data_IF_435762523401
#
_entry.id   IF_435762523401
#
_cell.length_a   1.000
_cell.length_b   1.000
_cell.length_c   1.000
_cell.angle_alpha   90.00
_cell.angle_beta   90.00
_cell.angle_gamma   90.00
#
_symmetry.space_group_name_H-M   'P 1'
#
loop_
_entity.id
_entity.type
_entity.pdbx_description
1 polymer ?
#
# COMPACT_ATOMS: atom_id res chain seq x y z
N UNK A 1 -6.04 172.32 -39.91
CA UNK A 1 -5.13 171.24 -39.40
C UNK A 1 -5.87 169.92 -39.46
N UNK A 2 -5.86 169.62 -40.60
CA UNK A 2 -6.21 167.78 -41.39
C UNK A 2 -5.09 167.24 -41.77
N UNK A 3 -4.99 165.79 -41.46
CA UNK A 3 -4.11 165.02 -42.09
C UNK A 3 -4.43 165.15 -43.76
N UNK A 4 -3.25 165.76 -44.29
CA UNK A 4 -3.91 165.36 -45.54
C UNK A 4 -4.48 164.34 -46.67
N UNK A 5 -4.99 164.21 -47.84
CA UNK A 5 -5.71 163.22 -48.07
C UNK A 5 -4.19 161.77 -48.69
N UNK A 6 -3.58 162.69 -48.83
CA UNK A 6 -2.65 161.60 -49.21
C UNK A 6 -1.79 160.96 -48.22
N UNK A 7 -1.90 161.36 -47.28
CA UNK A 7 -1.18 160.89 -45.73
C UNK A 7 -2.00 160.05 -44.94
N UNK A 8 -3.68 160.00 -45.15
CA UNK A 8 -4.42 159.59 -44.69
C UNK A 8 -4.62 157.98 -45.59
N UNK A 9 -4.44 158.04 -46.99
CA UNK A 9 -4.09 156.89 -47.84
C UNK A 9 -2.38 156.04 -47.30
N UNK A 10 -1.91 156.70 -47.31
CA UNK A 10 -0.50 156.28 -46.56
C UNK A 10 -0.45 155.46 -45.50
N UNK A 11 -1.27 156.02 -44.29
CA UNK A 11 -1.59 155.61 -43.12
C UNK A 11 -2.27 154.25 -43.18
N UNK A 12 -3.32 154.47 -43.71
CA UNK A 12 -4.34 153.29 -44.34
C UNK A 12 -3.50 152.20 -45.27
N UNK A 13 -2.72 152.29 -46.21
CA UNK A 13 -2.08 151.36 -47.11
C UNK A 13 -0.97 150.59 -46.27
N UNK A 14 -0.22 151.44 -45.13
CA UNK A 14 0.15 151.33 -44.08
C UNK A 14 0.35 150.00 -43.14
N UNK A 15 -1.22 150.44 -42.53
CA UNK A 15 -2.27 149.50 -41.88
C UNK A 15 -3.02 148.07 -42.67
N UNK A 16 -3.30 148.46 -43.97
CA UNK A 16 -3.63 147.31 -44.75
C UNK A 16 -2.29 146.43 -45.04
N UNK A 17 -1.38 146.70 -45.19
CA UNK A 17 -0.09 145.80 -45.38
C UNK A 17 0.58 145.31 -44.45
N UNK A 18 0.33 145.90 -43.45
CA UNK A 18 0.85 145.72 -41.92
C UNK A 18 -0.74 144.24 -41.18
N UNK A 19 -2.01 144.92 -41.78
CA UNK A 19 -3.01 143.86 -41.31
C UNK A 19 -2.79 142.48 -42.35
N UNK A 20 -2.18 142.44 -43.74
CA UNK A 20 -1.81 141.70 -44.60
C UNK A 20 -0.76 140.57 -44.09
N UNK A 21 0.08 141.52 -43.96
CA UNK A 21 1.06 140.66 -43.11
C UNK A 21 0.96 139.91 -41.98
N UNK A 22 -0.07 139.95 -41.21
CA UNK A 22 -0.58 139.86 -40.00
C UNK A 22 -1.36 138.55 -40.63
N UNK A 23 -2.37 138.71 -41.43
CA UNK A 23 -2.93 137.43 -41.53
C UNK A 23 -2.33 136.72 -42.34
N UNK A 24 -1.09 136.77 -43.55
CA UNK A 24 -0.34 135.85 -44.09
C UNK A 24 0.74 135.19 -42.74
N UNK A 25 1.15 135.81 -41.47
CA UNK A 25 1.72 135.41 -40.37
C UNK A 25 0.45 134.25 -39.87
N UNK A 26 -0.83 134.30 -39.73
CA UNK A 26 -1.60 133.97 -38.95
C UNK A 26 -2.17 132.65 -39.94
N UNK A 27 -2.23 132.82 -40.89
CA UNK A 27 -2.32 131.83 -42.16
C UNK A 27 -0.83 130.85 -42.18
N UNK A 28 0.21 131.37 -41.77
CA UNK A 28 1.21 130.69 -42.32
C UNK A 28 1.62 129.63 -40.72
N UNK A 29 1.07 130.34 -39.22
CA UNK A 29 0.69 129.95 -38.29
C UNK A 29 -0.13 128.47 -38.28
N UNK A 30 -1.69 128.94 -38.93
CA UNK A 30 -2.65 127.73 -38.65
C UNK A 30 -2.31 126.64 -39.80
N UNK A 31 -1.54 127.16 -41.22
CA UNK A 31 -0.78 125.61 -41.46
C UNK A 31 -0.09 124.73 -41.22
N UNK A 32 0.97 125.61 -40.62
CA UNK A 32 2.04 124.75 -39.38
C UNK A 32 1.22 124.27 -38.45
N UNK A 33 0.47 124.58 -37.83
CA UNK A 33 -0.59 123.92 -36.63
C UNK A 33 -1.31 122.63 -37.09
N UNK A 34 -1.92 123.20 -38.73
CA UNK A 34 -2.43 121.79 -39.78
C UNK A 34 -1.46 120.97 -39.85
N UNK A 35 -0.62 120.79 -40.27
CA UNK A 35 0.62 119.89 -40.74
C UNK A 35 0.95 119.47 -39.17
N UNK A 36 1.35 120.03 -38.42
CA UNK A 36 1.43 119.20 -36.94
C UNK A 36 0.47 118.51 -36.41
N UNK A 37 -1.06 119.11 -36.76
CA UNK A 37 -1.81 118.16 -36.36
C UNK A 37 -2.25 117.00 -37.49
N UNK A 38 -1.79 116.88 -38.72
CA UNK A 38 -1.81 115.90 -39.87
C UNK A 38 -1.20 114.77 -39.35
N UNK A 39 0.28 115.47 -39.40
CA UNK A 39 1.58 114.88 -38.65
C UNK A 39 1.15 113.61 -37.59
N UNK A 40 0.87 114.04 -36.30
CA UNK A 40 -0.19 113.77 -34.74
C UNK A 40 -1.06 112.33 -35.31
N UNK A 41 -2.44 112.98 -36.43
CA UNK A 41 -2.94 112.12 -36.62
C UNK A 41 -2.38 111.05 -37.36
N UNK A 42 -1.92 110.96 -38.18
CA UNK A 42 -1.11 109.91 -38.48
C UNK A 42 -0.22 109.37 -37.76
N UNK A 43 0.21 109.35 -37.13
CA UNK A 43 1.20 108.83 -36.03
C UNK A 43 -0.08 108.21 -34.81
N UNK A 44 -0.83 108.78 -34.80
CA UNK A 44 -1.98 108.58 -33.49
C UNK A 44 -3.14 107.32 -34.29
N UNK A 45 -2.78 107.43 -36.12
CA UNK A 45 -3.52 106.19 -36.72
C UNK A 45 -2.76 104.93 -37.00
N UNK A 46 -1.51 105.23 -37.08
CA UNK A 46 -0.55 103.79 -37.42
C UNK A 46 -0.40 103.23 -35.39
N UNK A 47 -0.48 103.70 -34.55
CA UNK A 47 -0.67 103.59 -33.43
C UNK A 47 -1.82 102.61 -32.92
N UNK A 48 -2.82 103.32 -33.50
CA UNK A 48 -4.21 102.12 -32.76
C UNK A 48 -4.18 100.89 -34.10
N UNK A 49 -3.75 101.08 -35.14
CA UNK A 49 -3.25 100.08 -36.63
C UNK A 49 -2.38 99.15 -35.42
N UNK A 50 -1.61 99.03 -35.13
CA UNK A 50 -0.75 98.22 -34.10
C UNK A 50 -0.93 97.69 -32.78
N UNK A 51 -2.45 98.46 -32.21
CA UNK A 51 -2.82 98.21 -30.67
C UNK A 51 -3.97 97.21 -31.55
N UNK A 52 -4.32 97.59 -32.49
CA UNK A 52 -6.15 96.78 -33.08
C UNK A 52 -5.11 95.33 -33.65
N UNK A 53 -3.79 95.41 -34.10
CA UNK A 53 -3.20 94.25 -34.42
C UNK A 53 -2.48 93.39 -33.38
N UNK A 54 -2.44 93.86 -32.27
CA UNK A 54 -2.01 93.37 -31.20
C UNK A 54 -3.13 92.61 -30.75
N UNK A 55 -4.38 93.11 -30.15
CA UNK A 55 -5.33 93.01 -29.64
C UNK A 55 -6.27 91.78 -30.02
N UNK A 56 -6.23 91.60 -31.80
CA UNK A 56 -6.22 90.50 -32.13
C UNK A 56 -5.80 89.26 -32.15
N UNK A 57 -4.03 89.57 -32.09
CA UNK A 57 -3.09 88.23 -31.68
C UNK A 57 -3.65 87.68 -30.60
N UNK A 58 -4.07 88.79 -29.25
CA UNK A 58 -3.99 88.39 -27.99
C UNK A 58 -5.57 87.82 -28.06
N UNK A 59 -6.40 88.14 -28.24
CA UNK A 59 -7.85 87.52 -29.03
C UNK A 59 -7.84 85.98 -29.03
N UNK A 60 -6.94 86.06 -30.44
CA UNK A 60 -6.65 84.61 -31.10
C UNK A 60 -5.81 83.46 -30.34
N UNK A 61 -4.66 84.46 -29.40
CA UNK A 61 -3.86 83.62 -28.29
C UNK A 61 -5.12 82.64 -27.47
N UNK A 62 -5.76 83.69 -26.80
CA UNK A 62 -6.96 83.75 -25.67
C UNK A 62 -7.68 82.28 -26.45
N UNK A 63 -8.31 82.35 -27.14
CA UNK A 63 -9.14 81.50 -27.42
C UNK A 63 -8.59 79.63 -27.54
N UNK A 64 -7.50 80.42 -27.86
CA UNK A 64 -6.78 78.98 -28.38
C UNK A 64 -6.37 78.14 -27.04
N UNK A 65 -5.82 79.19 -26.17
CA UNK A 65 -5.84 78.54 -24.68
C UNK A 65 -7.05 78.39 -24.01
N UNK A 66 -7.96 78.38 -24.11
CA UNK A 66 -10.00 78.22 -24.01
C UNK A 66 -10.07 76.67 -24.64
N UNK A 67 -9.28 76.24 -25.67
CA UNK A 67 -9.26 75.31 -26.41
C UNK A 67 -8.07 74.09 -26.13
N UNK A 68 -7.33 74.48 -25.50
CA UNK A 68 -5.86 73.64 -24.92
C UNK A 68 -6.87 73.33 -23.59
N UNK A 69 -7.58 74.41 -23.08
CA UNK A 69 -7.94 73.93 -21.37
C UNK A 69 -8.83 73.08 -21.47
N UNK A 70 -9.39 73.61 -22.26
CA UNK A 70 -10.83 72.38 -22.59
C UNK A 70 -10.43 70.95 -22.78
N UNK A 71 -9.80 70.52 -24.11
CA UNK A 71 -8.45 69.76 -24.08
C UNK A 71 -8.44 68.81 -22.96
N UNK A 72 -7.52 69.35 -22.46
CA UNK A 72 -7.08 69.04 -20.75
C UNK A 72 -7.79 68.69 -19.82
N UNK A 73 -8.44 69.14 -19.74
CA UNK A 73 -9.86 68.78 -19.23
C UNK A 73 -10.93 67.75 -19.36
N UNK A 74 -10.91 67.45 -20.80
CA UNK A 74 -11.19 65.89 -21.05
C UNK A 74 -10.14 65.14 -20.65
N UNK A 75 -9.27 64.88 -20.86
CA UNK A 75 -8.34 64.12 -20.26
C UNK A 75 -7.60 64.16 -19.29
N UNK A 76 -8.19 64.82 -18.20
CA UNK A 76 -8.30 64.48 -17.09
C UNK A 76 -9.60 63.71 -16.43
N UNK A 77 -10.36 64.20 -16.90
CA UNK A 77 -11.34 63.13 -17.08
C UNK A 77 -11.24 61.97 -17.14
N UNK A 78 -10.83 61.83 -18.18
CA UNK A 78 -10.92 60.14 -18.41
C UNK A 78 -9.70 59.88 -18.24
N UNK A 79 -8.58 60.27 -17.18
CA UNK A 79 -7.43 59.94 -16.25
C UNK A 79 -8.07 59.35 -15.56
N UNK A 80 -8.89 60.15 -14.51
CA UNK A 80 -9.78 59.95 -13.50
C UNK A 80 -10.65 58.64 -13.94
N UNK A 81 -11.12 58.66 -14.64
CA UNK A 81 -12.09 57.40 -14.84
C UNK A 81 -11.06 55.80 -15.08
N UNK A 82 -9.97 56.34 -15.55
CA UNK A 82 -9.14 54.81 -15.54
C UNK A 82 -8.52 54.59 -14.19
N UNK A 83 -8.58 55.59 -13.87
CA UNK A 83 -7.81 55.31 -12.16
C UNK A 83 -8.99 54.88 -10.97
N UNK A 84 -10.13 55.30 -11.02
CA UNK A 84 -11.25 54.36 -10.64
C UNK A 84 -11.20 52.99 -11.46
N UNK A 85 -11.47 52.79 -12.53
CA UNK A 85 -11.54 51.31 -12.73
C UNK A 85 -10.34 50.66 -12.49
N UNK A 86 -8.79 51.04 -12.20
CA UNK A 86 -7.79 50.02 -11.92
C UNK A 86 -7.62 50.55 -10.41
N UNK A 87 -8.12 51.09 -10.13
CA UNK A 87 -8.89 50.25 -8.50
C UNK A 87 -9.34 49.60 -8.41
N UNK A 88 -10.86 49.76 -9.05
CA UNK A 88 -11.52 48.31 -8.61
C UNK A 88 -11.33 46.83 -9.15
N UNK A 89 -10.69 47.20 -10.40
CA UNK A 89 -9.79 45.92 -10.87
C UNK A 89 -8.49 45.53 -9.64
N UNK A 90 -7.45 46.28 -9.12
CA UNK A 90 -7.04 45.93 -8.05
C UNK A 90 -7.76 45.09 -6.94
N UNK A 91 -8.76 45.72 -6.02
CA UNK A 91 -9.78 45.00 -5.19
C UNK A 91 -10.10 43.80 -5.35
N UNK A 92 -11.03 43.75 -6.44
CA UNK A 92 -10.62 42.43 -7.11
C UNK A 92 -9.94 41.06 -6.85
N UNK A 93 -8.44 41.88 -7.71
CA UNK A 93 -7.61 40.65 -7.95
C UNK A 93 -7.09 40.47 -6.50
N UNK A 94 -7.24 41.62 -4.98
CA UNK A 94 -6.88 41.18 -3.95
C UNK A 94 -7.70 39.81 -3.49
N UNK A 95 -8.66 40.13 -3.68
CA UNK A 95 -10.29 39.19 -3.13
C UNK A 95 -9.52 38.26 -3.49
N UNK A 96 -9.67 38.08 -5.13
CA UNK A 96 -9.45 36.49 -5.95
C UNK A 96 -7.87 35.97 -5.05
N UNK A 97 -7.06 36.87 -5.02
CA UNK A 97 -5.58 36.30 -4.45
C UNK A 97 -5.67 35.81 -3.18
N UNK A 98 -6.68 36.68 -1.95
CA UNK A 98 -7.10 36.59 -0.52
C UNK A 98 -7.60 34.93 -0.52
N UNK A 99 -8.90 34.77 -1.55
CA UNK A 99 -9.61 32.94 -1.51
C UNK A 99 -8.45 32.29 -2.13
N UNK A 100 -7.46 32.34 -2.60
CA UNK A 100 -6.76 31.36 -3.07
C UNK A 100 -5.66 30.98 -2.31
N UNK A 101 -5.47 31.79 -1.55
CA UNK A 101 -4.35 31.59 -0.47
C UNK A 101 -5.17 30.87 0.87
N UNK A 102 -6.69 30.72 0.79
CA UNK A 102 -7.42 29.97 2.21
C UNK A 102 -7.33 29.07 1.27
N UNK A 103 -8.31 28.60 -0.19
CA UNK A 103 -8.19 27.74 -1.03
C UNK A 103 -6.28 26.19 -0.83
N UNK A 104 -5.71 27.21 -0.89
CA UNK A 104 -4.63 26.66 -0.87
C UNK A 104 -3.82 26.54 0.41
N UNK A 105 -4.58 26.93 1.74
CA UNK A 105 -4.23 26.29 2.88
C UNK A 105 -4.96 25.01 3.08
N UNK A 106 -6.32 25.33 2.86
CA UNK A 106 -7.15 24.10 3.06
C UNK A 106 -6.75 22.60 2.30
N UNK A 107 -6.47 22.65 0.67
CA UNK A 107 -5.68 21.84 0.02
C UNK A 107 -4.34 21.12 0.71
N UNK A 108 -3.39 22.20 1.20
CA UNK A 108 -2.50 21.76 2.05
C UNK A 108 -2.81 20.46 3.49
N UNK A 109 -3.60 21.42 4.05
CA UNK A 109 -4.18 20.67 5.54
C UNK A 109 -5.05 18.80 5.14
N UNK A 110 -5.46 18.75 3.51
CA UNK A 110 -6.17 18.20 3.42
C UNK A 110 -5.20 16.89 2.89
N UNK A 111 -4.14 17.37 2.05
CA UNK A 111 -2.72 16.29 1.44
C UNK A 111 -2.25 15.74 2.75
N UNK A 112 -1.60 16.60 3.96
CA UNK A 112 -1.28 16.61 5.39
C UNK A 112 -2.30 15.20 6.12
N UNK A 113 -3.34 15.35 6.44
CA UNK A 113 -4.02 14.21 6.24
C UNK A 113 -4.30 13.15 5.58
N UNK A 114 -4.20 13.32 4.45
CA UNK A 114 -4.19 11.81 3.62
C UNK A 114 -2.89 11.49 3.74
N UNK A 115 -1.95 12.15 3.91
CA UNK A 115 -0.74 11.33 4.10
C UNK A 115 -0.54 10.89 5.06
N UNK A 116 -1.04 11.16 6.42
CA UNK A 116 -0.92 10.48 7.85
C UNK A 116 -2.19 9.57 7.77
N UNK A 117 -3.12 9.59 7.28
CA UNK A 117 -4.18 7.60 7.01
C UNK A 117 -3.03 7.33 5.92
N UNK A 118 -2.34 7.14 4.93
CA UNK A 118 -1.59 6.78 4.03
C UNK A 118 -0.27 6.14 4.97
N UNK A 119 0.31 6.63 5.50
CA UNK A 119 1.22 5.63 6.92
C UNK A 119 1.06 4.94 7.97
N UNK A 120 -0.78 5.24 8.36
CA UNK A 120 -1.84 4.51 9.09
C UNK A 120 -1.83 3.29 8.56
N UNK A 121 -2.36 3.78 7.04
CA UNK A 121 -2.60 2.38 6.19
C UNK A 121 -1.74 1.31 6.11
N UNK A 122 -0.66 2.17 5.83
CA UNK A 122 0.36 1.30 5.10
C UNK A 122 1.16 0.49 6.63
N UNK A 123 1.20 1.15 7.73
CA UNK A 123 1.53 0.14 9.52
C UNK A 123 0.41 -0.87 9.58
N UNK A 124 -0.72 -0.72 9.14
CA UNK A 124 -1.90 -1.25 9.60
C UNK A 124 -1.74 -2.90 8.83
N UNK A 125 -1.47 -2.30 7.53
CA UNK A 125 -1.42 -4.11 6.43
C UNK A 125 -0.34 -4.22 6.66
N UNK A 126 1.32 -4.33 7.37
CA UNK A 126 2.01 -4.71 8.13
C UNK A 126 2.05 -5.42 8.74
N UNK A 127 1.33 -4.64 9.84
CA UNK A 127 0.65 -5.65 11.16
C UNK A 127 -0.19 -6.84 10.70
N UNK A 128 -0.84 -6.75 9.88
CA UNK A 128 -1.65 -7.85 9.54
C UNK A 128 -1.05 -8.68 8.58
N UNK A 129 -0.35 -8.41 7.25
CA UNK A 129 0.58 -9.69 7.04
C UNK A 129 1.03 -10.19 7.95
N UNK A 130 1.99 -9.67 8.80
CA UNK A 130 2.59 -9.99 10.01
C UNK A 130 1.86 -11.23 10.82
N UNK A 131 0.63 -10.93 11.46
CA UNK A 131 -0.15 -11.46 12.24
C UNK A 131 -0.70 -12.78 11.11
N UNK A 132 -1.03 -12.63 10.05
CA UNK A 132 -1.38 -13.25 9.10
C UNK A 132 -0.51 -15.01 9.10
N UNK A 133 0.72 -14.42 8.48
CA UNK A 133 2.10 -15.01 8.58
C UNK A 133 2.10 -15.89 9.49
N UNK A 134 2.23 -14.95 10.94
CA UNK A 134 2.25 -15.99 12.32
C UNK A 134 1.16 -16.99 12.23
N UNK A 135 -0.03 -16.64 12.00
CA UNK A 135 -1.25 -17.77 12.30
C UNK A 135 -1.00 -19.42 11.04
N UNK A 136 -0.57 -18.52 9.96
CA UNK A 136 -0.75 -20.02 9.05
C UNK A 136 1.25 -20.46 9.61
N UNK A 137 1.99 -20.18 9.94
CA UNK A 137 2.77 -20.91 10.59
C UNK A 137 2.34 -21.93 11.86
N UNK A 138 1.81 -21.17 12.37
CA UNK A 138 0.94 -21.67 13.96
C UNK A 138 0.38 -23.07 13.31
N UNK A 139 -0.35 -22.89 12.56
CA UNK A 139 -1.21 -23.62 11.65
C UNK A 139 -0.33 -24.67 10.86
N UNK A 140 0.59 -24.31 10.20
CA UNK A 140 1.41 -26.05 10.05
C UNK A 140 2.18 -26.34 11.06
N UNK A 141 2.35 -26.12 12.13
CA UNK A 141 2.96 -26.73 13.74
C UNK A 141 1.97 -27.35 14.25
N UNK A 142 0.31 -26.94 14.17
CA UNK A 142 -0.30 -27.57 14.62
C UNK A 142 -0.55 -28.91 13.94
N UNK A 143 -0.94 -28.97 12.85
CA UNK A 143 -0.72 -29.95 11.66
C UNK A 143 0.08 -31.04 11.44
N UNK A 144 1.69 -30.72 11.52
CA UNK A 144 2.77 -31.49 11.65
C UNK A 144 2.93 -31.82 13.00
N UNK A 145 2.57 -31.14 14.49
CA UNK A 145 2.35 -31.75 15.48
C UNK A 145 1.27 -33.00 15.64
N UNK A 146 0.10 -32.60 15.33
CA UNK A 146 -1.20 -33.47 15.09
C UNK A 146 -0.69 -34.96 14.15
N UNK A 147 -0.10 -34.75 13.08
CA UNK A 147 0.72 -36.11 12.20
C UNK A 147 1.43 -36.72 13.18
N UNK A 148 1.89 -36.33 13.83
CA UNK A 148 3.39 -36.87 15.24
C UNK A 148 2.67 -37.97 15.62
N UNK A 149 0.94 -37.14 16.61
CA UNK A 149 0.43 -37.70 17.28
C UNK A 149 -0.18 -39.03 16.88
N UNK A 150 -0.80 -38.86 15.46
CA UNK A 150 -1.38 -40.08 14.72
C UNK A 150 -0.15 -41.23 14.72
N UNK A 151 1.09 -40.51 14.16
CA UNK A 151 2.14 -41.96 14.01
C UNK A 151 2.93 -42.42 14.89
N UNK A 152 2.64 -41.63 16.16
CA UNK A 152 2.80 -42.25 17.80
C UNK A 152 1.59 -43.14 18.10
N UNK A 153 0.67 -42.85 18.43
CA UNK A 153 -0.63 -43.81 18.19
C UNK A 153 -0.49 -45.13 17.65
N UNK A 154 -0.44 -45.02 15.90
CA UNK A 154 -0.55 -46.06 15.46
C UNK A 154 0.95 -47.53 15.77
N UNK A 155 2.05 -46.30 16.35
CA UNK A 155 3.43 -47.09 16.32
C UNK A 155 2.73 -47.96 17.87
N UNK A 156 2.19 -47.15 18.48
CA UNK A 156 1.97 -48.04 20.32
C UNK A 156 0.77 -48.88 19.78
N UNK A 157 -0.25 -49.13 18.95
CA UNK A 157 -1.30 -49.90 18.57
C UNK A 157 -0.32 -51.03 17.87
N UNK A 158 0.32 -50.82 17.21
CA UNK A 158 1.25 -52.11 16.28
C UNK A 158 2.22 -52.34 17.55
N UNK A 159 2.87 -51.89 18.18
CA UNK A 159 3.70 -52.42 19.21
C UNK A 159 2.93 -53.71 20.24
N UNK A 160 1.40 -53.28 20.94
CA UNK A 160 0.64 -54.03 21.40
C UNK A 160 -0.05 -55.26 20.70
N UNK A 161 -0.32 -54.92 18.98
CA UNK A 161 -0.59 -56.21 17.89
C UNK A 161 0.46 -57.12 17.56
N UNK A 162 1.59 -56.35 17.79
CA UNK A 162 2.77 -57.34 17.71
C UNK A 162 2.81 -58.16 18.60
N UNK A 163 2.65 -57.77 20.18
CA UNK A 163 2.91 -58.33 21.34
C UNK A 163 2.04 -59.49 20.87
N UNK A 164 0.90 -59.56 20.44
CA UNK A 164 -0.06 -60.19 20.44
C UNK A 164 -0.29 -61.34 19.46
N UNK A 165 0.89 -61.02 18.47
CA UNK A 165 0.96 -61.77 17.53
C UNK A 165 2.20 -62.79 17.70
N UNK A 166 2.41 -62.11 18.76
CA UNK A 166 4.32 -62.90 19.30
C UNK A 166 3.53 -63.51 20.00
N UNK A 167 3.00 -63.70 20.77
CA UNK A 167 1.72 -64.81 22.15
C UNK A 167 1.23 -65.74 21.47
N UNK A 168 0.29 -64.87 20.25
CA UNK A 168 -0.23 -66.17 19.34
C UNK A 168 0.70 -67.49 18.93
N UNK A 169 1.69 -66.63 18.43
CA UNK A 169 2.58 -67.94 17.69
C UNK A 169 3.49 -68.40 18.86
N UNK A 170 3.67 -67.97 20.32
CA UNK A 170 3.79 -68.80 21.38
C UNK A 170 3.22 -69.76 21.50
N UNK A 171 1.23 -69.25 21.55
CA UNK A 171 0.44 -69.92 21.77
C UNK A 171 0.51 -71.35 20.43
N UNK A 172 0.74 -71.12 19.54
CA UNK A 172 0.91 -72.30 18.45
C UNK A 172 2.57 -73.00 19.08
N UNK A 173 3.46 -72.71 19.27
CA UNK A 173 4.45 -73.32 19.03
C UNK A 173 4.49 -74.24 20.64
N UNK A 174 3.19 -73.78 21.76
CA UNK A 174 3.31 -74.46 22.86
C UNK A 174 1.94 -75.57 22.62
N UNK A 175 1.47 -75.41 22.10
CA UNK A 175 0.79 -76.15 21.24
C UNK A 175 1.18 -77.63 20.99
N UNK A 176 2.01 -77.60 20.14
CA UNK A 176 3.22 -78.82 19.72
C UNK A 176 4.12 -79.54 21.09
N UNK A 177 4.46 -78.69 22.11
CA UNK A 177 5.21 -78.89 22.85
C UNK A 177 4.75 -79.17 24.21
N UNK A 178 3.19 -78.40 24.55
CA UNK A 178 2.79 -78.33 25.58
C UNK A 178 1.55 -79.82 25.69
N UNK A 179 1.10 -81.32 26.01
CA UNK A 179 0.04 -81.23 26.44
C UNK A 179 -0.82 -80.57 26.46
N UNK A 180 -1.12 -80.15 28.02
CA UNK A 180 -1.95 -79.09 28.61
C UNK A 180 -2.97 -78.29 27.58
N UNK A 181 -1.72 -77.63 27.14
CA UNK A 181 -1.65 -76.39 26.47
C UNK A 181 -2.93 -76.74 25.02
N UNK A 182 -2.45 -77.91 24.52
CA UNK A 182 -3.51 -78.77 23.33
C UNK A 182 -4.61 -78.73 23.60
N UNK A 183 -4.98 -79.55 25.36
CA UNK A 183 -5.84 -80.39 25.38
C UNK A 183 -6.82 -78.89 25.41
N UNK A 184 -6.86 -77.65 26.17
CA UNK A 184 -6.99 -76.29 26.38
C UNK A 184 -7.46 -75.82 25.20
N UNK A 185 -6.80 -76.12 23.86
CA UNK A 185 -7.02 -75.42 22.40
C UNK A 185 -7.80 -76.66 21.66
N UNK A 186 -8.36 -77.31 21.71
CA UNK A 186 -9.08 -78.39 21.27
C UNK A 186 -10.39 -78.22 22.05
N UNK A 187 -10.56 -78.38 23.48
CA UNK A 187 -11.50 -78.16 23.82
C UNK A 187 -12.16 -77.12 23.58
N UNK A 188 -11.22 -75.52 23.38
CA UNK A 188 -11.96 -74.32 23.06
C UNK A 188 -12.69 -74.56 21.54
N UNK A 189 -12.22 -75.43 20.70
CA UNK A 189 -12.35 -75.43 19.23
C UNK A 189 -14.15 -76.42 19.34
N UNK A 190 -13.79 -77.17 20.30
CA UNK A 190 -15.01 -78.24 20.73
C UNK A 190 -16.32 -77.29 20.81
N UNK A 191 -16.06 -76.61 22.44
CA UNK A 191 -17.23 -75.98 22.53
C UNK A 191 -17.78 -74.39 21.55
N UNK A 192 -16.48 -73.96 20.90
CA UNK A 192 -16.62 -72.78 19.79
C UNK A 192 -17.92 -73.72 18.69
N UNK A 193 -17.72 -74.26 18.00
CA UNK A 193 -18.61 -75.37 17.65
C UNK A 193 -20.08 -75.77 18.25
N UNK A 194 -19.52 -76.51 19.52
CA UNK A 194 -21.16 -76.64 19.96
C UNK A 194 -21.75 -75.12 19.92
N UNK A 195 -21.35 -74.09 20.44
CA UNK A 195 -21.82 -72.57 20.65
C UNK A 195 -22.76 -72.55 18.81
N UNK A 196 -21.89 -72.48 17.94
CA UNK A 196 -22.64 -72.71 16.47
C UNK A 196 -23.73 -73.39 16.20
N UNK A 197 -24.12 -74.82 16.66
CA UNK A 197 -25.01 -75.76 16.28
C UNK A 197 -25.84 -75.62 17.47
N UNK A 198 -25.69 -75.11 18.85
CA UNK A 198 -27.02 -75.23 19.33
C UNK A 198 -28.19 -74.03 19.42
N UNK A 199 -29.34 -74.42 19.48
CA UNK A 199 -30.42 -73.84 19.36
C UNK A 199 -31.15 -73.73 20.88
N UNK A 200 -30.73 -74.52 21.73
CA UNK A 200 -30.73 -74.84 23.25
C UNK A 200 -30.60 -73.51 24.65
N UNK A 201 -31.43 -72.40 24.92
CA UNK A 201 -30.70 -71.72 25.76
C UNK A 201 -29.72 -71.90 27.20
N UNK A 202 -30.34 -72.60 27.44
CA UNK A 202 -29.65 -73.51 28.83
C UNK A 202 -28.11 -74.17 28.78
N UNK A 203 -27.86 -74.63 27.45
CA UNK A 203 -26.68 -75.15 26.73
C UNK A 203 -26.12 -74.08 25.97
N UNK A 204 -26.48 -73.21 25.24
CA UNK A 204 -26.03 -71.70 25.08
C UNK A 204 -25.03 -71.44 26.49
N UNK A 205 -25.44 -71.36 27.53
CA UNK A 205 -25.67 -70.72 28.79
C UNK A 205 -24.16 -71.19 29.34
N UNK A 206 -24.18 -72.54 29.32
CA UNK A 206 -23.19 -73.35 29.74
C UNK A 206 -22.34 -73.67 29.12
N UNK A 207 -21.96 -73.53 27.91
CA UNK A 207 -21.16 -73.48 26.85
C UNK A 207 -20.61 -72.40 26.91
N UNK A 208 -21.13 -71.53 26.94
CA UNK A 208 -20.35 -69.70 27.10
C UNK A 208 -19.53 -69.53 28.71
N UNK A 209 -20.00 -69.93 29.85
CA UNK A 209 -19.29 -70.52 30.94
C UNK A 209 -17.95 -71.24 30.92
N UNK A 210 -17.99 -72.26 30.71
CA UNK A 210 -16.83 -73.37 30.51
C UNK A 210 -15.88 -72.49 29.08
N UNK A 211 -16.52 -72.05 27.78
CA UNK A 211 -15.33 -71.55 26.87
C UNK A 211 -14.59 -70.34 27.88
N UNK A 212 -15.53 -69.43 28.49
CA UNK A 212 -14.80 -67.97 29.45
C UNK A 212 -13.87 -68.88 30.32
N UNK A 213 -13.91 -69.72 30.98
CA UNK A 213 -12.81 -70.46 32.03
C UNK A 213 -11.64 -70.93 31.29
N UNK A 214 -11.79 -71.71 29.92
CA UNK A 214 -10.77 -72.20 29.39
C UNK A 214 -10.25 -71.30 28.48
N UNK A 215 -10.64 -69.74 28.20
CA UNK A 215 -9.95 -69.16 27.18
C UNK A 215 -9.51 -67.71 27.89
N UNK A 216 -9.64 -68.10 29.94
CA UNK A 216 -9.20 -67.55 30.47
C UNK A 216 -7.88 -67.61 31.20
N UNK A 217 -8.08 -69.03 31.09
CA UNK A 217 -6.71 -69.58 31.67
C UNK A 217 -5.93 -70.00 30.31
N UNK A 218 -6.10 -69.83 29.15
CA UNK A 218 -5.31 -69.38 27.94
C UNK A 218 -4.78 -68.31 27.59
N UNK A 219 -5.48 -66.96 28.80
CA UNK A 219 -4.87 -65.75 28.09
C UNK A 219 -4.07 -65.34 29.31
N UNK A 220 -4.50 -66.32 31.00
CA UNK A 220 -3.53 -66.01 31.71
C UNK A 220 -1.89 -66.55 31.28
N UNK A 221 -1.99 -67.64 30.52
CA UNK A 221 -0.86 -68.00 30.28
C UNK A 221 -0.02 -67.27 29.04
N UNK A 222 -0.98 -66.65 28.12
CA UNK A 222 -0.54 -66.37 26.67
C UNK A 222 -1.62 -64.89 26.83
N UNK A 223 -0.97 -63.96 27.80
CA UNK A 223 -1.73 -62.78 27.38
C UNK A 223 -2.34 -61.88 25.58
N UNK A 224 -3.59 -61.89 25.65
CA UNK A 224 -3.79 -61.46 23.98
C UNK A 224 -3.73 -62.00 23.01
N UNK A 225 -3.59 -63.20 23.18
CA UNK A 225 -3.49 -64.24 21.90
C UNK A 225 -4.27 -64.74 21.11
N UNK A 226 -5.36 -64.92 21.75
CA UNK A 226 -6.87 -65.07 21.25
C UNK A 226 -7.37 -64.12 20.67
N UNK A 227 -7.42 -62.80 20.93
CA UNK A 227 -7.56 -61.87 20.36
C UNK A 227 -7.25 -61.44 19.03
N UNK A 228 -5.84 -61.60 19.17
CA UNK A 228 -4.89 -61.53 17.61
C UNK A 228 -5.54 -62.65 16.51
N UNK A 229 -5.90 -63.93 16.80
CA UNK A 229 -6.96 -64.20 15.85
C UNK A 229 -8.30 -63.76 14.97
N UNK A 230 -8.66 -62.67 15.66
CA UNK A 230 -10.12 -62.22 15.25
C UNK A 230 -10.14 -61.12 14.34
N UNK A 231 -9.06 -60.72 14.31
CA UNK A 231 -8.71 -58.61 14.15
C UNK A 231 -7.52 -58.26 12.99
N UNK A 232 -7.63 -59.21 11.92
CA UNK A 232 -6.49 -59.03 11.09
C UNK A 232 -7.27 -58.21 9.99
N UNK A 233 -7.65 -56.96 10.38
CA UNK A 233 -8.44 -56.02 9.13
C UNK A 233 -7.24 -54.81 9.16
N UNK A 234 -6.47 -54.73 7.65
CA UNK A 234 -5.49 -53.34 7.60
C UNK A 234 -6.00 -52.63 7.48
N UNK A 235 -7.06 -51.55 7.98
CA UNK A 235 -7.29 -50.28 7.25
C UNK A 235 -5.64 -49.40 6.80
N UNK A 236 -5.64 -48.91 5.80
CA UNK A 236 -4.41 -48.31 5.34
C UNK A 236 -4.86 -46.82 5.75
N UNK A 237 -3.62 -46.52 7.00
CA UNK A 237 -3.98 -44.86 7.20
C UNK A 237 -2.92 -44.56 5.95
N UNK A 238 -3.96 -43.41 5.58
CA UNK A 238 -3.14 -42.39 4.49
C UNK A 238 -2.87 -41.09 5.12
N UNK A 239 -1.82 -40.48 5.04
CA UNK A 239 -1.34 -39.39 5.82
C UNK A 239 -1.05 -38.11 4.45
N UNK A 240 -0.70 -37.02 5.01
CA UNK A 240 -0.29 -36.20 4.16
C UNK A 240 0.77 -35.25 4.62
N UNK A 241 2.12 -35.52 3.43
CA UNK A 241 3.22 -34.59 3.74
C UNK A 241 3.44 -33.09 2.70
N UNK A 242 3.82 -32.34 3.19
CA UNK A 242 4.38 -30.90 2.78
C UNK A 242 5.49 -31.04 1.88
N UNK A 243 5.90 -30.31 0.53
CA UNK A 243 7.11 -30.12 0.23
C UNK A 243 6.86 -28.82 -0.30
N UNK A 244 8.13 -28.36 -0.53
CA UNK A 244 8.44 -27.30 -0.89
C UNK A 244 9.48 -26.79 -2.12
N UNK A 245 9.62 -26.95 -3.23
CA UNK A 245 10.74 -26.81 -4.06
C UNK A 245 11.14 -25.22 -4.17
N UNK A 246 12.11 -25.32 -4.31
CA UNK A 246 13.60 -24.23 -4.86
C UNK A 246 14.17 -24.30 -6.09
N UNK A 247 13.87 -23.81 -7.13
CA UNK A 247 14.14 -23.69 -8.07
C UNK A 247 15.33 -22.89 -8.74
N UNK A 248 15.48 -21.91 -7.26
CA UNK A 248 17.04 -21.30 -7.86
C UNK A 248 18.09 -21.93 -7.47
N UNK A 249 17.89 -22.47 -6.53
CA UNK A 249 18.91 -23.17 -5.55
C UNK A 249 19.04 -24.75 -5.82
N UNK A 250 18.23 -25.41 -6.61
CA UNK A 250 17.97 -26.82 -7.00
C UNK A 250 17.73 -27.76 -5.89
N UNK A 251 17.21 -27.13 -5.02
CA UNK A 251 16.50 -27.88 -3.25
C UNK A 251 15.25 -28.18 -3.42
N UNK A 252 14.98 -29.29 -2.93
CA UNK A 252 12.92 -29.49 -1.94
C UNK A 252 13.42 -29.44 -0.72
N UNK A 253 12.60 -28.86 0.15
CA UNK A 253 12.07 -28.58 1.36
C UNK A 253 11.01 -30.26 1.57
N UNK A 254 11.29 -30.55 2.52
CA UNK A 254 10.14 -31.68 2.87
C UNK A 254 10.01 -31.90 4.45
N UNK A 255 8.47 -31.12 4.74
CA UNK A 255 7.93 -31.03 6.15
C UNK A 255 8.02 -31.97 6.86
N UNK A 256 8.82 -32.66 7.82
CA UNK A 256 9.04 -34.09 8.60
C UNK A 256 7.95 -33.66 9.69
N UNK A 257 6.70 -35.02 10.37
CA UNK A 257 6.12 -34.28 10.98
C UNK A 257 6.82 -34.91 12.64
N UNK A 258 7.54 -34.31 12.74
CA UNK A 258 8.75 -34.57 14.17
C UNK A 258 9.05 -33.12 14.82
N UNK A 259 8.53 -33.32 15.84
CA UNK A 259 8.88 -31.70 17.05
C UNK A 259 10.04 -31.81 17.18
N UNK A 260 10.47 -30.37 17.78
CA UNK A 260 11.73 -30.13 17.73
C UNK A 260 12.39 -30.88 18.86
N UNK A 261 11.63 -31.36 20.40
CA UNK A 261 12.40 -31.77 21.59
C UNK A 261 12.60 -33.41 20.92
N UNK A 262 11.79 -34.23 20.23
CA UNK A 262 12.17 -35.19 19.84
C UNK A 262 13.67 -34.91 18.72
N UNK A 263 13.59 -34.04 18.16
CA UNK A 263 14.76 -33.81 17.46
C UNK A 263 16.10 -33.58 18.31
N UNK A 264 16.09 -32.57 19.20
CA UNK A 264 16.90 -32.62 20.05
C UNK A 264 17.75 -33.97 21.21
N UNK A 265 16.29 -34.70 21.31
CA UNK A 265 16.47 -36.05 21.77
C UNK A 265 17.43 -36.30 21.21
N UNK A 266 17.20 -36.54 19.46
CA UNK A 266 18.18 -37.22 18.88
C UNK A 266 19.27 -36.97 19.02
N UNK A 267 19.59 -35.86 19.05
CA UNK A 267 20.87 -35.54 19.28
C UNK A 267 21.99 -35.73 20.50
N UNK A 268 20.95 -36.01 21.38
CA UNK A 268 21.49 -36.60 22.60
C UNK A 268 21.25 -37.84 23.21
N UNK A 269 21.73 -38.71 22.12
CA UNK A 269 22.20 -40.43 22.04
C UNK A 269 21.20 -40.99 23.41
N UNK A 270 19.58 -40.55 23.55
CA UNK A 270 18.80 -41.30 24.40
C UNK A 270 17.97 -41.82 23.50
N UNK A 271 18.58 -43.42 23.78
CA UNK A 271 17.80 -44.54 22.47
C UNK A 271 16.11 -44.42 23.77
N UNK A 272 15.36 -44.14 22.68
CA UNK A 272 13.97 -44.25 23.68
C UNK A 272 12.75 -44.66 22.76
N UNK A 273 12.13 -45.56 22.42
CA UNK A 273 10.88 -46.12 21.63
C UNK A 273 10.73 -45.18 20.41
N UNK A 274 10.27 -43.74 20.87
CA UNK A 274 10.24 -42.54 19.21
C UNK A 274 11.13 -42.58 18.56
N UNK A 275 11.94 -42.33 18.74
CA UNK A 275 13.55 -42.53 18.22
C UNK A 275 13.67 -43.79 17.10
N UNK A 276 12.81 -44.82 17.27
CA UNK A 276 12.95 -46.01 16.23
C UNK A 276 12.28 -45.65 15.34
N UNK A 277 11.15 -44.95 15.18
CA UNK A 277 9.85 -44.74 14.06
C UNK A 277 10.84 -43.56 13.19
N UNK A 278 11.10 -42.83 13.65
CA UNK A 278 11.92 -41.19 12.99
C UNK A 278 12.95 -41.99 12.10
N UNK A 279 13.88 -42.55 12.93
CA UNK A 279 14.96 -43.02 12.25
C UNK A 279 14.14 -44.26 10.72
N UNK A 280 13.17 -45.16 11.35
CA UNK A 280 12.32 -45.53 9.78
C UNK A 280 12.18 -44.35 8.94
N UNK A 281 11.53 -43.72 9.33
CA UNK A 281 10.63 -42.54 8.61
C UNK A 281 11.96 -42.05 7.72
N UNK A 282 12.98 -41.65 8.41
CA UNK A 282 13.66 -41.36 7.62
C UNK A 282 15.09 -42.06 6.33
N UNK A 283 14.91 -43.29 6.95
CA UNK A 283 15.22 -44.31 5.94
C UNK A 283 14.16 -44.49 4.96
N UNK A 284 13.04 -44.76 5.38
CA UNK A 284 11.79 -44.46 4.11
C UNK A 284 11.89 -43.55 3.12
N UNK A 285 12.15 -42.72 3.51
CA UNK A 285 12.26 -41.51 2.91
C UNK A 285 13.17 -41.29 2.13
N UNK A 286 14.67 -41.76 2.67
CA UNK A 286 15.25 -41.83 1.35
C UNK A 286 15.46 -43.02 0.28
N UNK A 287 14.73 -44.04 0.93
CA UNK A 287 14.72 -45.33 -0.05
C UNK A 287 13.73 -45.34 -0.91
N UNK A 288 12.62 -44.59 -0.71
CA UNK A 288 11.50 -44.31 -1.45
C UNK A 288 11.71 -43.03 -2.45
N UNK A 289 12.76 -41.81 -2.09
CA UNK A 289 12.99 -41.09 -2.79
C UNK A 289 14.44 -41.37 -3.41
N UNK A 290 15.00 -42.46 -3.47
CA UNK A 290 16.45 -42.44 -4.22
C UNK A 290 17.74 -41.27 -4.05
N UNK A 291 17.20 -41.23 -2.12
CA UNK A 291 18.24 -39.89 -1.98
C UNK A 291 19.84 -40.30 -1.20
N UNK A 292 21.12 -39.54 -1.90
CA UNK A 292 22.11 -39.39 -1.53
C UNK A 292 22.34 -39.29 -0.37
N UNK A 293 22.82 -39.68 0.73
CA UNK A 293 22.99 -39.42 1.99
C UNK A 293 23.94 -37.73 2.21
N UNK A 294 24.86 -38.01 1.03
CA UNK A 294 26.21 -36.73 0.93
C UNK A 294 25.06 -35.45 0.19
N UNK A 295 23.93 -35.57 0.00
CA UNK A 295 23.22 -34.60 -0.19
C UNK A 295 22.06 -33.82 0.62
N UNK A 296 21.62 -34.62 1.36
CA UNK A 296 20.61 -34.64 2.30
C UNK A 296 21.15 -34.32 3.49
N UNK A 297 20.06 -33.18 3.80
CA UNK A 297 20.56 -32.53 5.30
C UNK A 297 19.03 -32.64 6.19
N UNK A 298 19.26 -33.22 7.37
CA UNK A 298 17.80 -32.74 8.15
C UNK A 298 18.33 -31.44 9.29
N UNK A 299 17.25 -30.39 8.89
CA UNK A 299 17.75 -29.12 9.32
C UNK A 299 16.05 -28.82 10.16
N UNK A 300 16.90 -28.21 11.11
CA UNK A 300 15.74 -26.95 12.00
C UNK A 300 15.34 -25.91 11.32
N UNK A 301 14.52 -25.47 11.51
CA UNK A 301 13.70 -24.26 10.93
C UNK A 301 13.93 -23.25 12.14
N UNK A 302 14.45 -22.13 12.42
CA UNK A 302 14.84 -21.66 13.89
C UNK A 302 13.45 -21.11 14.34
N UNK A 303 12.92 -20.17 12.96
CA UNK A 303 11.96 -19.21 13.46
C UNK A 303 10.56 -19.51 13.58
N UNK A 304 10.86 -21.01 13.03
CA UNK A 304 9.31 -21.92 12.41
C UNK A 304 9.26 -23.39 13.24
N UNK A 305 9.90 -23.54 14.17
CA UNK A 305 10.33 -24.31 14.87
C UNK A 305 9.47 -26.05 14.40
N UNK A 306 9.80 -25.90 13.02
CA UNK A 306 9.84 -27.01 12.02
C UNK A 306 11.45 -27.66 11.50
N UNK A 307 11.27 -29.07 11.70
CA UNK A 307 12.47 -30.32 10.95
C UNK A 307 11.72 -30.43 9.23
N UNK A 308 12.92 -29.99 9.03
CA UNK A 308 12.96 -29.98 6.96
C UNK A 308 14.11 -31.26 6.81
N UNK A 309 13.93 -31.86 5.86
CA UNK A 309 14.97 -32.83 5.12
C UNK A 309 14.73 -32.10 3.80
N UNK A 310 16.25 -31.06 4.11
CA UNK A 310 16.98 -30.52 2.18
C UNK A 310 17.24 -31.36 1.78
N UNK A 311 16.91 -31.31 0.27
CA UNK A 311 16.94 -32.42 -0.33
C UNK A 311 17.89 -31.78 -1.94
N UNK A 312 18.21 -32.60 -3.05
CA UNK A 312 18.30 -32.11 -4.33
C UNK A 312 17.00 -32.22 -4.78
N UNK A 313 16.62 -31.15 -5.80
CA UNK A 313 15.05 -31.20 -6.60
C UNK A 313 14.90 -32.62 -7.01
N UNK A 314 13.95 -33.35 -6.25
CA UNK A 314 12.97 -34.25 -6.39
C UNK A 314 12.10 -33.82 -7.45
N UNK A 315 11.95 -34.19 -8.86
CA UNK A 315 11.22 -33.98 -10.04
C UNK A 315 10.05 -35.00 -9.75
N UNK A 316 8.46 -34.41 -9.54
CA UNK A 316 7.40 -34.98 -9.51
C UNK A 316 6.88 -35.48 -8.38
N UNK A 317 7.36 -35.29 -6.81
CA UNK A 317 7.71 -35.97 -5.92
C UNK A 317 5.76 -35.71 -5.70
N UNK A 318 5.18 -35.16 -6.09
CA UNK A 318 3.60 -35.10 -5.60
C UNK A 318 2.79 -36.31 -6.73
N UNK A 319 3.81 -37.12 -7.46
CA UNK A 319 2.79 -38.34 -7.95
C UNK A 319 4.06 -39.45 -7.45
N UNK A 320 4.39 -39.60 -6.21
CA UNK A 320 5.32 -40.40 -5.44
C UNK A 320 4.06 -40.40 -4.14
N UNK A 321 3.57 -42.04 -3.69
CA UNK A 321 3.86 -42.63 -2.28
C UNK A 321 5.15 -42.98 -1.55
N UNK A 322 4.81 -42.77 -0.41
CA UNK A 322 5.79 -43.33 0.32
C UNK A 322 5.01 -44.38 1.77
N UNK A 323 5.45 -45.28 1.67
CA UNK A 323 4.98 -46.65 2.05
C UNK A 323 6.09 -46.72 3.70
N UNK A 324 6.02 -46.18 4.94
CA UNK A 324 6.85 -46.11 6.02
C UNK A 324 6.05 -47.52 6.92
N UNK A 325 7.08 -48.94 7.24
CA UNK A 325 6.69 -49.27 7.98
C UNK A 325 7.20 -49.07 9.34
N UNK A 326 5.73 -49.11 9.99
CA UNK A 326 5.75 -48.52 11.38
C UNK A 326 6.25 -49.86 12.43
N UNK A 327 6.88 -51.33 11.47
CA UNK A 327 6.99 -52.57 12.02
C UNK A 327 6.79 -53.87 11.16
N UNK A 328 5.86 -54.87 11.62
CA UNK A 328 6.40 -56.06 10.93
C UNK A 328 4.48 -56.15 10.16
N UNK A 329 3.63 -55.45 10.21
CA UNK A 329 2.95 -55.86 9.59
C UNK A 329 1.57 -54.47 9.83
N UNK A 330 2.10 -53.32 10.20
CA UNK A 330 1.05 -52.12 9.75
C UNK A 330 2.45 -51.10 8.75
N UNK A 331 1.77 -50.53 7.71
CA UNK A 331 2.23 -49.39 7.29
C UNK A 331 1.61 -48.06 7.44
N UNK A 332 2.18 -46.76 7.10
CA UNK A 332 1.29 -45.58 7.00
C UNK A 332 1.83 -45.39 5.39
N UNK A 333 1.26 -44.59 4.46
CA UNK A 333 0.82 -44.15 3.37
C UNK A 333 1.34 -43.15 3.25
N UNK A 334 2.23 -42.18 2.78
CA UNK A 334 2.39 -40.97 2.86
C UNK A 334 2.04 -40.38 1.69
N UNK A 335 1.07 -39.58 1.05
CA UNK A 335 1.31 -38.79 -0.16
C UNK A 335 2.01 -37.54 0.01
N UNK A 336 2.74 -36.77 -0.89
CA UNK A 336 3.26 -35.69 -1.06
C UNK A 336 2.36 -34.38 -1.71
N UNK A 337 2.60 -33.35 -1.14
CA UNK A 337 0.95 -32.37 -1.50
C UNK A 337 2.31 -30.66 -1.44
N UNK A 338 2.12 -30.17 -2.28
CA UNK A 338 2.66 -28.98 -2.30
C UNK A 338 2.52 -28.11 -1.36
N UNK A 339 3.08 -27.06 -0.68
CA UNK A 339 3.11 -26.58 0.40
C UNK A 339 2.17 -25.25 -0.25
N UNK A 340 0.88 -24.80 0.74
CA UNK A 340 0.34 -24.27 0.17
C UNK A 340 0.76 -22.61 0.12
N UNK A 341 0.69 -21.93 -1.21
CA UNK A 341 1.26 -20.50 -1.20
C UNK A 341 1.58 -19.70 -0.43
N UNK A 342 0.26 -19.47 0.27
CA UNK A 342 -0.17 -18.69 1.93
C UNK A 342 0.90 -19.20 2.72
N UNK A 343 1.10 -20.39 2.59
CA UNK A 343 2.21 -20.48 3.83
C UNK A 343 3.87 -20.39 3.21
N UNK A 344 3.90 -20.84 2.20
CA UNK A 344 4.96 -20.51 1.31
C UNK A 344 5.83 -18.92 1.97
N UNK A 345 4.79 -17.96 1.18
CA UNK A 345 4.81 -16.56 1.87
C UNK A 345 5.13 -16.26 3.03
N UNK A 346 4.61 -16.89 3.87
CA UNK A 346 4.99 -16.87 5.38
C UNK A 346 6.50 -17.09 5.99
N UNK A 347 6.80 -18.02 4.69
CA UNK A 347 8.31 -18.75 5.34
C UNK A 347 9.11 -17.87 4.37
N UNK A 348 9.17 -16.77 3.69
CA UNK A 348 9.81 -15.84 2.98
C UNK A 348 9.92 -14.40 3.63
N UNK A 349 9.07 -14.19 4.29
CA UNK A 349 9.03 -12.92 5.15
C UNK A 349 9.90 -12.75 6.32
N UNK A 350 10.35 -14.04 6.58
CA UNK A 350 11.60 -14.20 7.91
C UNK A 350 13.28 -14.13 7.20
N UNK A 351 13.13 -14.08 5.47
CA UNK A 351 14.92 -14.17 5.45
C UNK A 351 14.83 -12.47 4.83
#
# INVERSE_FOLDING_TARGET
MPLTIQEILRECTAEIHEAIRSCEGDIARAMRELEDARVRIESSSSSLSIQQSKIGAQQRRALQLETDLEGLRKQLEAKKSELVAARDDIQRVEGEASKLRRDKRAVQEQVENTDRQFIELQQNKERLAQRLGESHREALRRYVGELQKQIMQLSTEQHVRNAKLAAFNALKTARHENRQVADLLDARDEWRRMLKGAGVPAVIEAARRELDTIETKLDEAFPGALEAEEGIGSEEDIAELFFRHFEGINRTWLFIPMDVNLWNSLESDCVSSPNSWVMQFAWALRKNLDLKWEDTQFEMVPNHNVVILNTPLVPNIDKQNMVVALGASVSATFIFSPLPSVVEEAFDHDN
#
